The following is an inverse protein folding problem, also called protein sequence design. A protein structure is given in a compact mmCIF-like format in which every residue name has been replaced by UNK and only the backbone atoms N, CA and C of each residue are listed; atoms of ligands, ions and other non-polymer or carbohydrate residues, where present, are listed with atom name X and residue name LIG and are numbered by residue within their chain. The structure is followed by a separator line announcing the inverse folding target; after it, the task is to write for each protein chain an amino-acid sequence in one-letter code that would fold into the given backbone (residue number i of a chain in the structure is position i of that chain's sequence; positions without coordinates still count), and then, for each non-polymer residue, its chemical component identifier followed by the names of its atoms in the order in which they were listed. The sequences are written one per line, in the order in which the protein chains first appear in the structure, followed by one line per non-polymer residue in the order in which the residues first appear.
data_IF_786150427027
#
_entry.id   IF_786150427027
#
_cell.length_a   1.000
_cell.length_b   1.000
_cell.length_c   1.000
_cell.angle_alpha   90.00
_cell.angle_beta   90.00
_cell.angle_gamma   90.00
#
_symmetry.space_group_name_H-M   'P 1'
#
loop_
_entity.id
_entity.type
_entity.pdbx_description
1 polymer ?
#
# COMPACT_ATOMS: atom_id res chain seq x y z
N UNK A 1 16.40 -40.69 32.24
CA UNK A 1 15.98 -39.38 32.26
C UNK A 1 16.06 -38.93 30.80
N UNK A 2 14.78 -39.03 29.77
CA UNK A 2 14.47 -38.73 29.00
C UNK A 2 14.57 -37.12 28.79
N UNK A 3 15.81 -36.77 27.83
CA UNK A 3 15.21 -35.71 27.27
C UNK A 3 14.67 -35.19 26.23
N UNK A 4 13.06 -34.51 26.90
CA UNK A 4 12.34 -34.44 25.99
C UNK A 4 12.51 -33.38 25.10
N UNK A 5 12.23 -32.83 23.89
CA UNK A 5 12.94 -32.33 22.58
C UNK A 5 12.70 -30.84 23.19
N UNK A 6 12.80 -30.18 23.62
CA UNK A 6 12.73 -29.03 24.31
C UNK A 6 13.03 -27.93 22.76
N UNK A 7 13.86 -28.28 21.93
CA UNK A 7 14.09 -27.50 20.65
C UNK A 7 12.83 -27.61 19.40
N UNK A 8 12.27 -28.80 19.46
CA UNK A 8 10.62 -29.13 18.62
C UNK A 8 9.88 -28.53 19.74
N UNK A 9 9.83 -28.29 20.62
CA UNK A 9 8.43 -27.70 21.46
C UNK A 9 8.58 -26.03 21.15
N UNK A 10 10.04 -25.28 21.18
CA UNK A 10 10.45 -24.48 21.30
C UNK A 10 9.66 -23.56 20.13
N UNK A 11 10.28 -24.07 18.47
CA UNK A 11 9.87 -23.63 17.40
C UNK A 11 7.99 -24.22 17.30
N UNK A 12 7.49 -25.08 17.99
CA UNK A 12 6.01 -25.29 17.44
C UNK A 12 5.38 -24.26 18.77
N UNK A 13 5.86 -24.25 19.73
CA UNK A 13 5.61 -22.50 20.47
C UNK A 13 5.59 -21.17 19.69
N UNK A 14 6.61 -21.36 19.02
CA UNK A 14 6.96 -20.33 18.32
C UNK A 14 5.97 -19.96 16.97
N UNK A 15 5.67 -21.21 16.24
CA UNK A 15 4.69 -20.90 15.09
C UNK A 15 3.43 -20.69 15.84
N UNK A 16 2.63 -21.48 16.92
CA UNK A 16 1.68 -21.16 17.71
C UNK A 16 1.30 -19.76 18.06
N UNK A 17 2.43 -18.91 17.99
CA UNK A 17 2.34 -17.58 18.11
C UNK A 17 2.66 -16.21 17.14
N UNK A 18 3.01 -17.07 16.11
CA UNK A 18 3.21 -16.07 15.09
C UNK A 18 1.93 -15.50 14.51
N UNK A 19 1.73 -14.39 14.73
CA UNK A 19 0.42 -13.46 13.99
C UNK A 19 0.11 -14.11 12.28
N UNK A 20 -1.39 -14.56 12.04
CA UNK A 20 -1.60 -14.46 10.73
C UNK A 20 -1.16 -12.95 9.92
N UNK A 21 -0.75 -13.40 8.66
CA UNK A 21 -0.27 -11.90 7.91
C UNK A 21 -0.88 -12.33 6.91
N UNK A 22 -1.26 -11.51 5.98
CA UNK A 22 -1.89 -11.81 4.39
C UNK A 22 -1.04 -12.47 3.25
N UNK A 23 -1.15 -12.80 2.56
CA UNK A 23 -0.79 -13.98 1.39
C UNK A 23 0.59 -12.83 0.66
N UNK A 24 0.48 -11.57 0.82
CA UNK A 24 1.39 -10.91 -0.20
C UNK A 24 2.78 -10.24 0.77
N UNK A 25 2.84 -10.61 2.38
CA UNK A 25 3.65 -10.38 3.23
C UNK A 25 4.68 -11.43 3.98
N UNK A 26 5.61 -11.74 3.27
CA UNK A 26 6.33 -12.82 3.95
C UNK A 26 6.17 -12.92 5.29
N UNK A 27 6.31 -12.12 6.22
CA UNK A 27 6.88 -11.66 7.52
C UNK A 27 5.82 -11.07 8.29
N UNK A 28 5.14 -10.10 7.73
CA UNK A 28 3.91 -9.57 8.49
C UNK A 28 4.40 -8.14 8.36
N UNK A 29 3.64 -7.21 8.62
CA UNK A 29 4.28 -5.85 9.11
C UNK A 29 4.71 -5.83 10.48
N UNK A 30 6.13 -5.37 10.61
CA UNK A 30 6.66 -5.47 12.06
C UNK A 30 7.04 -3.78 12.10
N UNK A 31 7.04 -3.79 14.15
CA UNK A 31 7.05 -1.69 13.93
C UNK A 31 8.31 -1.59 13.13
N UNK A 32 9.34 -2.00 13.28
CA UNK A 32 10.53 -1.55 11.88
C UNK A 32 9.68 -0.77 11.29
N UNK A 33 8.79 -1.09 10.40
CA UNK A 33 8.14 -0.07 9.47
C UNK A 33 8.16 1.35 9.52
N UNK A 34 8.05 2.01 10.83
CA UNK A 34 7.53 2.63 11.15
C UNK A 34 8.88 4.07 10.77
N UNK A 35 10.35 3.35 10.62
CA UNK A 35 11.65 4.42 10.38
C UNK A 35 11.98 4.41 9.60
N UNK A 36 11.12 3.89 7.92
CA UNK A 36 11.28 4.13 6.73
C UNK A 36 10.59 4.58 6.17
N UNK A 37 8.54 4.17 5.88
CA UNK A 37 7.62 4.62 5.32
C UNK A 37 7.39 6.12 5.36
N UNK A 38 7.79 6.60 6.61
CA UNK A 38 7.46 8.11 6.95
C UNK A 38 8.55 8.73 6.39
N UNK A 39 9.79 8.53 6.36
CA UNK A 39 10.75 9.02 5.73
C UNK A 39 10.38 9.26 3.64
N UNK A 40 9.51 8.20 3.35
CA UNK A 40 9.60 7.80 1.95
C UNK A 40 8.53 8.42 1.50
N UNK A 41 7.55 8.79 2.16
CA UNK A 41 6.37 9.36 1.92
C UNK A 41 6.34 11.20 2.71
N UNK A 42 7.46 11.29 3.15
CA UNK A 42 7.71 12.81 3.47
C UNK A 42 8.31 13.23 2.18
N UNK A 43 9.18 13.17 2.08
CA UNK A 43 9.88 13.13 0.81
C UNK A 43 8.76 13.52 -0.53
N UNK A 44 8.03 12.71 -0.99
CA UNK A 44 6.94 12.64 -1.72
C UNK A 44 6.05 13.75 -1.30
N UNK A 45 5.83 14.10 -0.57
CA UNK A 45 4.96 14.86 0.25
C UNK A 45 5.19 16.21 -0.22
N UNK A 46 6.56 16.34 0.02
CA UNK A 46 7.00 17.63 -0.49
C UNK A 46 6.73 17.92 -1.94
N UNK A 47 6.77 17.17 -2.88
CA UNK A 47 6.28 16.98 -4.67
C UNK A 47 5.06 17.27 -4.16
N UNK A 48 3.84 16.70 -3.54
CA UNK A 48 2.94 17.26 -3.37
C UNK A 48 2.32 18.46 -3.07
N UNK A 49 2.72 18.90 -1.96
CA UNK A 49 2.94 20.47 -1.41
C UNK A 49 3.39 21.08 -2.24
N UNK A 50 4.48 21.43 -2.83
CA UNK A 50 5.03 22.43 -3.87
C UNK A 50 4.26 21.97 -5.29
N UNK A 51 4.06 21.26 -5.96
CA UNK A 51 3.12 20.86 -6.93
C UNK A 51 1.99 21.20 -7.27
N UNK A 52 0.90 20.58 -5.84
CA UNK A 52 -0.22 20.44 -6.07
C UNK A 52 -1.00 21.87 -5.34
N UNK A 53 -0.16 22.51 -4.76
CA UNK A 53 -0.87 23.88 -4.09
C UNK A 53 -0.67 25.03 -4.58
N UNK A 54 0.29 25.06 -5.79
CA UNK A 54 -0.09 25.78 -6.59
C UNK A 54 -1.40 26.47 -7.59
N UNK A 55 -1.60 27.71 -6.96
CA UNK A 55 -3.07 27.80 -7.91
C UNK A 55 -4.20 26.36 -7.51
N UNK A 56 -4.27 26.20 -6.14
CA UNK A 56 -5.45 24.81 -5.46
C UNK A 56 -6.19 26.16 -5.01
N UNK A 57 -7.22 26.75 -5.64
CA UNK A 57 -8.68 27.77 -5.09
C UNK A 57 -9.17 26.88 -4.86
N UNK A 58 -9.81 25.44 -4.21
CA UNK A 58 -10.43 24.60 -3.54
C UNK A 58 -9.49 24.08 -2.70
N UNK A 59 -8.60 24.23 -2.25
CA UNK A 59 -7.94 24.31 -1.00
C UNK A 59 -7.26 22.46 -1.10
N UNK A 60 -7.95 21.34 -1.81
CA UNK A 60 -8.09 20.10 -1.50
C UNK A 60 -6.64 19.79 -1.80
N UNK A 61 -5.69 20.02 -2.14
CA UNK A 61 -3.88 19.42 -2.16
C UNK A 61 -3.45 20.01 -1.44
N UNK A 62 -3.41 21.15 -1.38
CA UNK A 62 -3.50 21.84 0.39
C UNK A 62 -4.03 21.36 1.75
N UNK A 63 -4.57 20.76 1.92
CA UNK A 63 -5.50 19.99 2.58
C UNK A 63 -4.98 18.73 2.55
N UNK A 64 -4.92 18.20 1.52
CA UNK A 64 -3.80 16.41 1.89
C UNK A 64 -2.32 16.41 2.13
N UNK A 65 -2.07 17.44 1.36
CA UNK A 65 -0.11 17.45 1.28
C UNK A 65 -0.05 17.75 3.14
N UNK A 66 -1.07 18.89 3.65
CA UNK A 66 -0.81 18.87 5.16
C UNK A 66 -1.21 17.83 6.06
N UNK A 67 -2.20 17.25 5.89
CA UNK A 67 -2.57 15.30 6.60
C UNK A 67 -0.93 14.41 6.08
N UNK A 68 -0.94 14.15 4.91
CA UNK A 68 -0.04 13.87 4.98
C UNK A 68 1.49 14.03 5.41
N UNK A 69 1.86 15.24 5.68
CA UNK A 69 3.30 16.24 5.80
C UNK A 69 2.95 15.59 7.44
N UNK A 70 1.98 16.05 8.49
CA UNK A 70 1.62 15.66 9.52
C UNK A 70 1.64 14.49 9.91
N UNK A 71 1.36 13.70 9.50
CA UNK A 71 0.95 12.09 9.48
C UNK A 71 2.71 11.97 9.45
N UNK A 72 3.32 11.74 8.19
CA UNK A 72 4.48 11.45 8.56
C UNK A 72 6.03 11.74 9.42
N UNK A 73 5.81 13.33 9.79
CA UNK A 73 6.29 13.66 10.61
C UNK A 73 6.46 13.31 12.00
N UNK A 74 4.62 13.02 12.23
CA UNK A 74 4.53 12.43 13.78
C UNK A 74 5.16 10.90 13.23
N UNK A 75 5.27 9.93 12.53
CA UNK A 75 5.85 8.94 12.20
C UNK A 75 7.52 8.80 12.23
N UNK A 76 7.92 9.67 11.87
CA UNK A 76 9.12 9.67 11.93
C UNK A 76 9.95 10.22 13.76
N UNK A 77 9.01 11.41 14.15
CA UNK A 77 9.51 11.63 15.56
C UNK A 77 9.35 10.06 16.77
N UNK A 78 8.25 9.77 16.33
CA UNK A 78 7.76 8.25 17.03
C UNK A 78 8.96 7.38 16.71
N UNK A 79 9.49 7.48 15.68
CA UNK A 79 10.50 6.27 15.19
C UNK A 79 11.54 6.28 15.53
N UNK A 80 12.33 7.44 16.51
CA UNK A 80 13.37 7.86 17.26
C UNK A 80 13.05 7.53 18.02
N UNK A 81 12.13 7.21 18.81
CA UNK A 81 12.06 7.31 20.56
C UNK A 81 11.68 5.57 21.05
N UNK A 82 12.12 4.66 20.59
CA UNK A 82 12.11 3.18 20.86
C UNK A 82 11.03 2.49 21.46
N UNK A 83 11.61 3.56 22.67
CA UNK A 83 10.15 3.37 24.18
C UNK A 83 8.75 3.60 23.98
N UNK A 84 8.51 4.85 23.08
CA UNK A 84 7.01 5.34 22.65
C UNK A 84 6.70 4.01 21.61
N UNK A 85 7.69 3.48 21.04
CA UNK A 85 7.25 2.41 19.14
C UNK A 85 6.90 1.17 20.67
N UNK A 86 7.51 0.97 21.53
CA UNK A 86 7.38 -0.74 22.49
C UNK A 86 6.37 -0.43 23.46
N UNK A 87 6.16 0.95 23.97
CA UNK A 87 4.76 1.32 25.04
C UNK A 87 3.87 1.17 24.01
N UNK A 88 3.19 1.71 23.13
CA UNK A 88 2.35 2.23 22.34
C UNK A 88 2.13 1.11 20.82
N UNK A 89 2.37 0.17 21.01
CA UNK A 89 2.70 -1.27 19.62
C UNK A 89 1.63 -0.47 18.80
N UNK A 90 0.67 -1.33 19.32
CA UNK A 90 -1.15 -0.60 18.61
C UNK A 90 -1.29 0.58 18.03
N UNK A 91 -0.95 1.75 18.80
CA UNK A 91 -1.31 3.01 18.12
C UNK A 91 0.20 3.11 16.93
N UNK A 92 1.24 2.60 17.18
CA UNK A 92 2.49 2.27 15.93
C UNK A 92 1.67 1.63 15.06
N UNK A 93 0.66 0.75 14.91
CA UNK A 93 0.35 0.10 13.93
C UNK A 93 0.09 0.73 13.17
N UNK A 94 -1.40 1.37 13.73
CA UNK A 94 -2.04 2.26 13.15
C UNK A 94 -1.32 3.92 12.64
N UNK A 95 -0.10 3.87 13.21
CA UNK A 95 0.63 5.10 12.21
C UNK A 95 1.06 4.62 11.11
N UNK A 96 1.60 3.32 11.10
CA UNK A 96 2.28 2.61 10.28
C UNK A 96 0.83 2.62 8.74
N UNK A 97 -0.34 2.26 9.26
CA UNK A 97 -1.48 1.93 7.79
C UNK A 97 -1.38 3.53 7.69
N UNK A 98 -1.47 4.34 9.03
CA UNK A 98 -2.08 6.06 8.14
C UNK A 98 -0.76 6.83 7.49
N UNK A 99 0.32 6.15 7.53
CA UNK A 99 1.72 6.63 6.88
C UNK A 99 2.12 6.09 5.22
N UNK A 100 1.78 5.11 5.12
CA UNK A 100 1.67 3.65 4.17
C UNK A 100 0.42 4.88 3.07
N UNK A 101 -0.85 5.14 3.65
CA UNK A 101 -1.75 5.57 3.03
C UNK A 101 -1.51 6.77 2.56
N UNK A 102 -1.12 7.45 3.42
CA UNK A 102 -0.02 8.68 2.86
C UNK A 102 1.08 8.41 1.84
N UNK A 103 1.46 7.24 1.63
CA UNK A 103 2.08 6.87 0.50
C UNK A 103 1.73 6.85 -0.63
N UNK A 104 0.10 6.03 -0.64
CA UNK A 104 -1.06 5.97 -1.71
C UNK A 104 -1.34 6.85 -2.04
N UNK A 105 -1.37 7.71 -1.36
CA UNK A 105 -2.00 9.81 -1.81
C UNK A 105 -0.94 10.06 -2.99
N UNK A 106 0.43 10.21 -2.07
CA UNK A 106 1.02 11.09 -2.93
C UNK A 106 1.60 10.50 -3.96
N UNK A 107 1.61 8.85 -4.33
CA UNK A 107 1.83 8.05 -5.37
C UNK A 107 0.96 8.02 -6.68
N UNK A 108 -0.59 7.95 -5.90
CA UNK A 108 -1.32 8.18 -6.97
C UNK A 108 -1.45 9.59 -7.46
N UNK A 109 -1.06 10.80 -6.44
CA UNK A 109 -1.06 12.17 -7.11
C UNK A 109 -0.13 12.36 -8.32
N UNK A 110 1.37 11.72 -8.01
CA UNK A 110 2.87 12.28 -8.81
C UNK A 110 2.49 10.83 -10.30
N UNK A 111 1.03 10.18 -10.07
CA UNK A 111 0.61 8.99 -11.18
C UNK A 111 -0.16 10.09 -12.33
N UNK A 112 -1.03 10.84 -11.55
CA UNK A 112 -2.18 11.46 -11.85
C UNK A 112 -1.56 12.19 -13.18
N UNK A 113 -0.46 13.29 -11.89
CA UNK A 113 0.26 14.27 -12.99
C UNK A 113 1.14 14.17 -14.01
N UNK A 114 1.57 12.87 -14.07
CA UNK A 114 2.23 11.89 -15.23
C UNK A 114 1.09 11.48 -16.44
N UNK A 115 -0.03 11.26 -16.14
CA UNK A 115 -1.07 10.85 -16.94
C UNK A 115 -1.49 12.30 -17.92
N UNK A 116 -1.83 13.44 -17.00
CA UNK A 116 -2.32 14.87 -17.29
C UNK A 116 -1.51 15.92 -18.15
N UNK A 117 0.01 15.53 -17.50
CA UNK A 117 0.84 16.45 -17.96
C UNK A 117 1.57 16.64 -19.35
N UNK A 118 1.43 17.79 -19.91
CA UNK A 118 1.62 17.88 -21.63
C UNK A 118 2.97 18.68 -22.14
N UNK A 119 3.46 18.90 -20.95
CA UNK A 119 4.96 19.61 -20.83
C UNK A 119 5.13 21.04 -19.66
N UNK A 120 3.42 21.46 -19.72
CA UNK A 120 3.41 22.80 -19.44
C UNK A 120 3.96 22.58 -17.86
N UNK A 121 3.24 23.82 -17.40
CA UNK A 121 4.06 23.97 -16.02
C UNK A 121 2.71 23.63 -14.84
N UNK A 122 3.45 22.46 -13.79
CA UNK A 122 2.36 21.65 -12.97
C UNK A 122 1.42 22.65 -11.83
N UNK A 123 0.38 22.44 -12.05
CA UNK A 123 -0.29 23.44 -10.58
C UNK A 123 -1.70 22.31 -10.64
N UNK A 124 -2.25 23.11 -9.53
CA UNK A 124 -4.00 22.48 -8.87
C UNK A 124 -4.78 22.82 -10.12
N UNK A 125 -4.42 23.74 -10.52
CA UNK A 125 -6.17 24.37 -12.00
C UNK A 125 -5.85 23.39 -12.94
N UNK A 126 -4.48 22.28 -13.46
CA UNK A 126 -4.58 22.08 -14.67
C UNK A 126 -5.07 20.18 -14.24
N UNK A 127 -4.86 20.10 -12.82
CA UNK A 127 -5.52 18.64 -12.29
C UNK A 127 -7.18 19.06 -12.28
N UNK A 128 -7.93 19.79 -11.85
CA UNK A 128 -8.79 20.62 -11.93
C UNK A 128 -9.74 20.31 -12.83
N UNK A 129 -9.04 21.01 -13.80
CA UNK A 129 -9.56 21.25 -15.30
C UNK A 129 -9.52 19.99 -16.65
N UNK A 130 -8.22 19.22 -16.19
CA UNK A 130 -8.10 17.85 -17.18
C UNK A 130 -9.71 17.29 -16.64
N UNK A 131 -10.04 16.77 -18.39
CA UNK A 131 -10.85 15.32 -18.63
C UNK A 131 -10.24 13.93 -17.60
N UNK A 132 -9.57 14.08 -17.66
CA UNK A 132 -9.13 12.56 -17.53
C UNK A 132 -8.93 12.39 -15.93
N UNK A 133 -8.60 13.47 -15.18
CA UNK A 133 -8.34 13.71 -13.60
C UNK A 133 -9.75 12.61 -12.72
N UNK A 134 -10.87 13.08 -13.11
CA UNK A 134 -12.28 11.76 -12.01
C UNK A 134 -12.19 10.45 -12.78
N UNK A 135 -11.92 10.44 -13.94
CA UNK A 135 -11.70 8.80 -14.74
C UNK A 135 -10.36 8.06 -13.71
N UNK A 136 -8.71 8.66 -13.51
CA UNK A 136 -8.34 8.17 -12.97
C UNK A 136 -8.56 8.18 -11.41
N UNK A 137 -8.81 9.24 -10.67
CA UNK A 137 -9.24 9.32 -9.18
C UNK A 137 -10.24 8.34 -9.10
N UNK A 138 -11.67 8.37 -9.62
CA UNK A 138 -12.78 7.22 -9.73
C UNK A 138 -11.91 6.07 -10.14
N UNK A 139 -11.44 5.61 -10.73
CA UNK A 139 -10.54 3.99 -11.13
C UNK A 139 -9.64 3.85 -9.88
N UNK A 140 -8.47 4.84 -9.32
CA UNK A 140 -7.74 4.38 -8.62
C UNK A 140 -8.71 4.09 -7.37
N UNK A 141 -9.55 4.87 -6.78
CA UNK A 141 -10.81 4.73 -5.59
C UNK A 141 -10.77 3.58 -5.55
N UNK A 142 -11.88 3.12 -6.45
CA UNK A 142 -12.53 1.75 -6.81
C UNK A 142 -11.27 0.39 -6.51
N UNK A 143 -10.34 0.66 -7.46
CA UNK A 143 -8.95 0.07 -7.16
C UNK A 143 -8.45 0.07 -5.62
N UNK A 144 -8.49 0.74 -4.99
CA UNK A 144 -7.91 1.00 -3.21
C UNK A 144 -9.09 0.38 -2.84
N UNK A 145 -10.28 0.43 -2.74
CA UNK A 145 -11.38 -0.11 -2.07
C UNK A 145 -11.42 -1.82 -2.64
N UNK A 146 -11.37 -1.91 -3.67
CA UNK A 146 -11.27 -3.66 -4.00
C UNK A 146 -9.77 -4.38 -3.38
N UNK A 147 -8.64 -3.54 -3.37
CA UNK A 147 -7.32 -4.06 -3.04
C UNK A 147 -7.80 -4.48 -1.43
N UNK A 148 -8.08 -2.95 -0.43
CA UNK A 148 -8.45 -3.27 0.97
C UNK A 148 -9.14 -4.35 1.38
N UNK A 149 -10.72 -4.07 0.98
CA UNK A 149 -11.18 -5.68 0.84
C UNK A 149 -10.73 -7.00 0.33
N UNK A 150 -9.95 -7.01 -0.74
CA UNK A 150 -9.44 -8.22 -0.41
C UNK A 150 -8.62 -8.85 0.08
N UNK A 151 -7.48 -7.69 0.74
CA UNK A 151 -6.83 -8.05 1.55
C UNK A 151 -7.22 -8.44 3.00
N UNK A 152 -8.25 -7.62 3.64
CA UNK A 152 -8.90 -8.32 4.51
C UNK A 152 -9.73 -9.19 4.11
N UNK A 153 -10.40 -9.72 3.09
CA UNK A 153 -10.92 -10.97 2.92
C UNK A 153 -9.71 -12.13 3.58
N UNK A 154 -8.71 -12.06 3.73
CA UNK A 154 -7.81 -13.06 3.91
C UNK A 154 -7.56 -13.48 5.16
N UNK A 155 -7.79 -12.08 6.04
CA UNK A 155 -7.97 -12.48 7.54
C UNK A 155 -9.26 -12.84 8.47
N UNK A 156 -10.05 -12.80 7.56
CA UNK A 156 -11.46 -13.51 8.10
C UNK A 156 -11.18 -14.74 8.00
N UNK A 157 -11.31 -15.30 9.83
CA UNK A 157 -10.68 -16.65 10.17
C UNK A 157 -10.89 -17.97 9.32
N UNK A 158 -12.09 -18.23 8.36
CA UNK A 158 -12.52 -19.19 7.64
C UNK A 158 -11.71 -19.27 6.19
N UNK A 159 -10.73 -18.04 5.89
CA UNK A 159 -9.54 -17.71 5.00
C UNK A 159 -8.29 -17.72 5.25
N UNK A 160 -8.05 -17.71 6.44
CA UNK A 160 -6.49 -17.57 7.03
C UNK A 160 -5.66 -18.84 6.19
N UNK A 161 -4.64 -18.68 5.90
CA UNK A 161 -3.78 -19.68 5.25
C UNK A 161 -4.72 -19.90 3.93
N UNK A 162 -5.28 -19.71 2.99
CA UNK A 162 -5.76 -19.55 1.76
C UNK A 162 -4.54 -19.14 1.11
N UNK A 163 -3.95 -19.82 -0.01
CA UNK A 163 -2.88 -19.66 -0.55
C UNK A 163 -4.11 -18.62 -2.09
N UNK A 164 -3.59 -17.57 -1.96
CA UNK A 164 -3.81 -17.05 -3.56
C UNK A 164 -4.52 -17.60 -4.70
N UNK A 165 -5.88 -17.69 -4.85
CA UNK A 165 -6.45 -18.19 -6.16
C UNK A 165 -6.00 -18.36 -7.78
N UNK A 166 -4.62 -17.61 -8.10
CA UNK A 166 -4.19 -17.70 -9.00
C UNK A 166 -2.87 -18.20 -8.68
N UNK A 167 -2.03 -18.58 -7.46
CA UNK A 167 -1.14 -19.67 -7.15
C UNK A 167 -1.53 -20.74 -7.27
N UNK A 168 -2.60 -21.03 -7.02
CA UNK A 168 -3.30 -22.43 -7.05
C UNK A 168 -3.88 -22.74 -8.47
N UNK A 169 -3.54 -22.47 -10.10
CA UNK A 169 -3.86 -22.64 -10.47
C UNK A 169 -2.62 -23.31 -11.37
N UNK A 170 -2.92 -24.40 -11.33
CA UNK A 170 -2.06 -25.59 -12.33
C UNK A 170 -1.12 -24.95 -13.34
N UNK A 171 -0.29 -25.08 -13.81
CA UNK A 171 0.71 -24.99 -14.89
C UNK A 171 -0.11 -25.82 -16.07
N UNK A 172 -0.32 -25.19 -17.33
CA UNK A 172 -0.96 -26.02 -18.40
C UNK A 172 -2.90 -25.67 -18.46
N UNK A 173 -3.24 -24.99 -17.01
CA UNK A 173 -4.98 -25.24 -17.05
C UNK A 173 -5.33 -24.20 -18.12
N UNK A 174 -6.44 -24.04 -18.76
CA UNK A 174 -7.03 -23.26 -19.17
C UNK A 174 -7.38 -21.77 -18.20
N UNK A 175 -7.67 -22.16 -17.09
CA UNK A 175 -7.73 -20.79 -16.42
C UNK A 175 -6.14 -19.56 -16.77
N UNK A 176 -5.16 -20.62 -16.51
CA UNK A 176 -3.72 -19.82 -16.60
C UNK A 176 -3.54 -18.90 -17.76
N UNK A 177 -4.00 -20.24 -18.88
CA UNK A 177 -3.75 -19.65 -20.14
C UNK A 177 -4.42 -18.24 -20.63
N UNK A 178 -6.08 -18.22 -20.03
CA UNK A 178 -6.72 -17.27 -20.26
C UNK A 178 -6.14 -16.14 -19.32
N UNK A 179 -5.85 -16.42 -18.39
CA UNK A 179 -5.26 -15.34 -17.56
C UNK A 179 -3.85 -14.87 -18.11
N UNK A 180 -2.91 -15.70 -18.41
CA UNK A 180 -1.60 -14.71 -19.47
C UNK A 180 -2.27 -14.12 -20.59
N UNK A 181 -2.87 -14.70 -21.03
CA UNK A 181 -3.31 -14.15 -22.21
C UNK A 181 -4.09 -12.73 -22.21
N UNK A 182 -4.72 -12.82 -21.36
CA UNK A 182 -5.20 -11.38 -20.35
C UNK A 182 -4.67 -10.52 -20.34
N UNK A 183 -3.43 -10.76 -19.17
CA UNK A 183 -2.68 -9.89 -18.99
C UNK A 183 -1.68 -9.56 -20.69
N UNK A 184 -1.25 -10.39 -21.56
CA UNK A 184 -0.41 -9.64 -22.46
C UNK A 184 -1.76 -9.06 -23.33
N UNK A 185 -2.92 -9.36 -23.33
CA UNK A 185 -3.82 -8.74 -24.18
C UNK A 185 -3.93 -7.05 -23.73
N UNK A 186 -3.98 -6.83 -22.24
CA UNK A 186 -4.08 -5.79 -21.82
C UNK A 186 -3.25 -5.16 -21.72
N UNK A 187 -1.56 -5.45 -21.30
CA UNK A 187 -0.23 -4.93 -21.63
C UNK A 187 -0.28 -4.42 -23.31
N UNK A 188 -0.12 -5.31 -24.01
CA UNK A 188 -0.80 -4.53 -25.62
C UNK A 188 -1.31 -3.86 -25.88
N UNK A 189 -3.23 -3.73 -25.30
CA UNK A 189 -3.60 -3.02 -25.52
C UNK A 189 -3.41 -1.47 -24.49
N UNK A 190 -2.71 -1.85 -23.98
CA UNK A 190 -2.26 -0.39 -22.84
C UNK A 190 -0.75 0.28 -23.76
N UNK A 191 0.23 -0.34 -23.59
CA UNK A 191 1.37 -0.11 -24.38
C UNK A 191 1.71 -0.02 -25.58
N UNK A 192 1.21 -0.64 -26.47
CA UNK A 192 1.46 -0.55 -28.22
C UNK A 192 0.58 1.02 -28.69
N UNK A 193 -0.81 1.20 -28.40
CA UNK A 193 -1.33 2.65 -28.85
C UNK A 193 -0.69 3.49 -28.67
N UNK A 194 -0.30 3.71 -27.57
CA UNK A 194 0.45 4.40 -26.43
C UNK A 194 1.97 5.01 -26.90
N UNK A 195 2.55 3.83 -27.47
CA UNK A 195 3.80 3.88 -28.11
C UNK A 195 3.89 4.19 -29.38
N UNK A 196 2.44 4.11 -30.17
CA UNK A 196 2.44 4.68 -31.88
C UNK A 196 2.16 5.78 -31.74
N UNK A 197 0.84 6.32 -30.75
CA UNK A 197 0.64 7.64 -30.62
C UNK A 197 1.54 8.84 -29.86
N UNK A 198 2.39 8.44 -29.28
CA UNK A 198 3.48 9.16 -28.61
C UNK A 198 2.80 9.38 -26.72
N UNK A 199 2.00 8.91 -26.34
CA UNK A 199 1.19 9.18 -25.51
C UNK A 199 2.16 7.66 -23.79
N UNK A 200 2.91 7.59 -24.15
CA UNK A 200 3.61 5.83 -23.28
C UNK A 200 3.03 6.97 -21.44
N UNK A 201 3.71 7.79 -21.71
CA UNK A 201 3.65 8.84 -19.98
C UNK A 201 2.14 8.33 -19.73
N UNK A 202 1.37 8.42 -20.58
CA UNK A 202 -0.41 8.32 -19.82
C UNK A 202 -0.33 6.71 -19.10
N UNK A 203 0.09 5.91 -20.62
CA UNK A 203 -0.01 4.17 -19.69
C UNK A 203 0.79 4.21 -18.93
N UNK A 204 1.96 5.06 -19.32
CA UNK A 204 2.78 4.58 -17.81
C UNK A 204 2.16 5.13 -16.28
N UNK A 205 1.76 6.13 -16.19
CA UNK A 205 1.56 6.73 -15.31
C UNK A 205 0.03 6.08 -14.72
N UNK A 206 -1.10 5.71 -15.61
CA UNK A 206 -1.77 4.20 -15.68
C UNK A 206 -1.57 3.30 -14.71
N UNK A 207 -0.47 2.59 -15.57
CA UNK A 207 0.30 0.92 -14.61
C UNK A 207 0.56 1.65 -13.50
N UNK A 208 1.61 2.41 -13.18
CA UNK A 208 1.84 2.33 -11.90
C UNK A 208 1.24 2.53 -10.78
N UNK A 209 0.39 3.69 -11.08
CA UNK A 209 -0.85 3.98 -10.44
C UNK A 209 -1.84 2.72 -10.41
N UNK A 210 -2.30 2.20 -11.04
CA UNK A 210 -2.36 0.00 -10.64
C UNK A 210 -1.26 -0.07 -9.44
N UNK A 211 -0.38 -0.25 -10.27
CA UNK A 211 0.55 -1.01 -9.07
C UNK A 211 0.57 -0.12 -7.59
N UNK A 212 0.69 0.56 -7.14
CA UNK A 212 1.04 0.96 -6.12
C UNK A 212 -0.44 1.16 -5.30
N UNK A 213 -1.56 1.33 -6.21
CA UNK A 213 -3.17 1.03 -5.60
C UNK A 213 -3.33 -0.13 -5.42
N UNK A 214 -2.95 -1.54 -6.04
CA UNK A 214 -3.18 -2.75 -5.83
C UNK A 214 -1.99 -3.57 -4.67
N UNK A 215 -0.71 -2.83 -4.41
CA UNK A 215 0.53 -3.39 -3.32
C UNK A 215 0.31 -3.08 -2.31
N UNK A 216 0.47 -1.75 -2.03
CA UNK A 216 0.58 -0.81 -0.88
C UNK A 216 -0.62 -0.90 0.21
N UNK A 217 -2.00 -1.30 -0.09
CA UNK A 217 -3.14 -1.63 0.47
C UNK A 217 -2.80 -2.72 1.69
N UNK A 218 -1.95 -4.08 1.06
CA UNK A 218 -1.64 -5.26 1.78
C UNK A 218 -0.92 -4.91 2.95
N UNK A 219 -0.17 -3.80 3.19
CA UNK A 219 0.51 -3.47 4.12
C UNK A 219 -0.24 -2.65 4.92
N UNK A 220 -0.76 -1.93 4.63
CA UNK A 220 -2.23 -0.60 5.25
C UNK A 220 -3.04 -1.82 6.02
N UNK A 221 -3.70 -3.20 5.21
CA UNK A 221 -4.67 -3.87 6.31
C UNK A 221 -3.96 -4.64 7.25
N UNK A 222 -2.78 -5.42 6.90
CA UNK A 222 -2.01 -6.07 7.32
C UNK A 222 -1.51 -5.02 9.11
N UNK A 223 -0.93 -3.97 8.84
CA UNK A 223 -0.95 -3.14 9.98
C UNK A 223 -2.00 -2.84 10.78
N UNK A 224 -2.69 -2.79 10.27
CA UNK A 224 -4.52 -2.73 11.05
C UNK A 224 -4.45 -3.64 11.49
N UNK A 225 -4.56 -5.26 11.17
CA UNK A 225 -4.71 -6.55 11.99
C UNK A 225 -3.63 -6.76 12.97
N UNK A 226 -2.63 -6.40 12.57
CA UNK A 226 -1.95 -5.57 13.37
C UNK A 226 -2.05 -5.17 14.87
N UNK A 227 -2.04 -4.01 14.80
CA UNK A 227 -2.78 -3.25 16.08
C UNK A 227 -3.97 -3.88 16.77
N UNK A 228 -5.27 -4.47 15.91
CA UNK A 228 -6.13 -5.45 16.25
C UNK A 228 -5.57 -6.58 17.37
N UNK A 229 -4.93 -7.06 16.75
CA UNK A 229 -3.91 -8.60 17.09
C UNK A 229 -3.62 -8.00 18.64
N UNK A 230 -2.60 -7.45 18.34
CA UNK A 230 -1.92 -6.85 19.78
C UNK A 230 -3.14 -6.01 20.96
N UNK A 231 -3.70 -5.57 20.69
CA UNK A 231 -4.96 -5.00 21.28
C UNK A 231 -5.61 -6.35 22.33
N UNK A 232 -5.77 -7.30 21.62
CA UNK A 232 -6.22 -8.47 22.56
C UNK A 232 -4.97 -9.60 22.55
N UNK A 233 -4.10 -9.31 22.60
CA UNK A 233 -2.88 -9.90 23.64
C UNK A 233 -1.49 -9.16 23.54
N UNK A 234 -2.07 -8.28 24.25
CA UNK A 234 -0.93 -7.36 25.29
C UNK A 234 0.64 -8.00 25.21
N UNK A 235 0.47 -9.02 25.67
CA UNK A 235 1.80 -9.91 26.56
C UNK A 235 2.53 -10.53 25.56
N UNK A 236 2.21 -9.96 23.85
CA UNK A 236 2.86 -11.42 22.90
C UNK A 236 3.98 -10.48 22.50
N UNK A 237 5.30 -10.87 22.82
CA UNK A 237 6.20 -10.37 22.66
C UNK A 237 6.81 -11.24 21.85
N UNK A 238 5.94 -11.20 20.76
CA UNK A 238 6.45 -12.17 19.18
C UNK A 238 5.97 -11.14 18.07
N UNK A 239 6.33 -9.78 18.31
CA UNK A 239 6.19 -8.70 17.31
C UNK A 239 7.38 -7.26 17.80
N UNK A 240 8.51 -7.59 18.01
CA UNK A 240 9.37 -7.07 17.53
C UNK A 240 10.27 -7.59 16.60
#
# INVERSE_FOLDING_TARGET
MVKKNRKNKAKITDIEKERYHGPLITHGVSLGYIKLYPWIALALTGFLYVGGTYEDNLGIFKGLSLFCGVVNILGIIISFIPYLVNAWKNLTYYLIALTVLSLVIVTNFICLLIVISDGSSIGAKEIYQSPLTPFYVILMMLLFIFACGLYAWYYIPKNQGKVWAFNQVKGGSRKKTWWNNFAIAFAGATIIPALLTGYIQIAFGVLLGILFTLTLPAVIVDAVYAAIYIKKHPDSDGLV
#
